data_IF_537214870819
#
_entry.id   IF_537214870819
#
_cell.length_a   1.000
_cell.length_b   1.000
_cell.length_c   1.000
_cell.angle_alpha   90.00
_cell.angle_beta   90.00
_cell.angle_gamma   90.00
#
_symmetry.space_group_name_H-M   'P 1'
#
loop_
_entity.id
_entity.type
_entity.pdbx_description
1 polymer ?
#
# COMPACT_ATOMS: atom_id res chain seq x y z
N UNK A 1 -37.95 45.02 -9.54
CA UNK A 1 -36.87 45.01 -8.13
C UNK A 1 -36.87 43.74 -7.91
N UNK A 2 -36.90 42.68 -8.28
CA UNK A 2 -36.59 41.47 -7.74
C UNK A 2 -35.12 41.33 -8.63
N UNK A 3 -34.74 40.92 -9.70
CA UNK A 3 -33.94 40.88 -10.24
C UNK A 3 -32.51 41.76 -10.00
N UNK A 4 -32.63 42.89 -9.49
CA UNK A 4 -31.38 43.49 -8.47
C UNK A 4 -31.36 42.95 -6.90
N UNK A 5 -32.12 42.53 -6.66
CA UNK A 5 -31.88 41.26 -5.31
C UNK A 5 -31.01 40.43 -5.13
N UNK A 6 -31.62 39.12 -6.72
CA UNK A 6 -31.10 38.36 -6.47
C UNK A 6 -29.32 38.51 -6.90
N UNK A 7 -28.99 39.48 -8.22
CA UNK A 7 -27.95 39.90 -8.97
C UNK A 7 -26.69 39.85 -7.18
N UNK A 8 -27.75 40.82 -6.48
CA UNK A 8 -26.73 41.64 -4.98
C UNK A 8 -26.84 40.45 -4.30
N UNK A 9 -27.16 38.98 -4.29
CA UNK A 9 -27.38 38.35 -3.32
C UNK A 9 -26.40 37.15 -3.91
N UNK A 10 -26.22 36.95 -5.23
CA UNK A 10 -25.18 35.89 -5.68
C UNK A 10 -23.60 36.51 -5.80
N UNK A 11 -23.45 37.98 -5.65
CA UNK A 11 -22.37 38.68 -6.05
C UNK A 11 -21.71 38.81 -4.47
N UNK A 12 -22.71 38.83 -3.19
CA UNK A 12 -22.08 38.35 -2.15
C UNK A 12 -21.73 37.25 -1.80
N UNK A 13 -22.05 36.33 -2.14
CA UNK A 13 -22.38 34.78 -1.96
C UNK A 13 -20.86 34.35 -2.30
N UNK A 14 -20.90 35.08 -4.05
CA UNK A 14 -19.82 34.81 -4.31
C UNK A 14 -18.23 35.27 -3.50
N UNK A 15 -18.61 36.54 -3.09
CA UNK A 15 -17.28 37.11 -2.21
C UNK A 15 -17.25 36.35 -1.00
N UNK A 16 -18.19 35.95 -0.52
CA UNK A 16 -17.71 34.82 0.83
C UNK A 16 -17.06 34.24 0.75
N UNK A 17 -17.93 33.29 -0.23
CA UNK A 17 -16.76 31.87 -1.01
C UNK A 17 -15.18 32.09 -1.07
N UNK A 18 -15.18 33.38 -2.00
CA UNK A 18 -13.89 33.66 -1.87
C UNK A 18 -13.11 34.07 -0.77
N UNK A 19 -13.23 33.77 0.62
CA UNK A 19 -12.71 34.28 1.78
C UNK A 19 -12.37 33.19 2.55
N UNK A 20 -12.81 31.88 1.98
CA UNK A 20 -12.63 30.73 2.97
C UNK A 20 -11.43 29.77 2.07
N UNK A 21 -10.04 30.66 2.58
CA UNK A 21 -8.91 29.82 1.93
C UNK A 21 -8.60 29.46 3.02
N UNK A 22 -8.28 28.03 3.68
CA UNK A 22 -7.88 27.86 4.69
C UNK A 22 -6.42 27.73 4.72
N UNK A 23 -5.66 29.03 5.55
CA UNK A 23 -4.15 28.67 5.34
C UNK A 23 -3.81 27.13 5.38
N UNK A 24 -3.67 26.25 4.40
CA UNK A 24 -2.60 25.04 4.45
C UNK A 24 -1.54 25.55 5.67
N UNK A 25 -1.11 24.68 6.70
CA UNK A 25 -0.07 24.90 8.01
C UNK A 25 0.90 24.15 6.80
N UNK A 26 1.76 25.32 6.30
CA UNK A 26 3.19 25.11 5.53
C UNK A 26 4.30 26.19 6.23
N UNK A 27 5.44 24.39 6.69
CA UNK A 27 6.33 25.50 7.33
C UNK A 27 7.17 26.07 6.44
N UNK A 28 8.08 26.73 6.75
CA UNK A 28 9.08 27.69 6.11
C UNK A 28 9.96 27.00 5.91
N UNK A 29 11.14 26.67 4.82
CA UNK A 29 12.42 26.13 5.52
C UNK A 29 13.12 26.43 4.54
N UNK A 30 14.71 27.22 5.23
CA UNK A 30 15.24 28.47 4.39
C UNK A 30 16.59 26.93 3.74
N UNK A 31 16.74 26.70 2.71
CA UNK A 31 17.47 25.87 2.39
C UNK A 31 19.41 26.34 2.65
N UNK A 32 20.06 25.39 3.33
CA UNK A 32 21.52 25.60 3.77
C UNK A 32 21.98 24.65 2.65
N UNK A 33 23.50 24.79 2.60
CA UNK A 33 24.63 24.22 1.68
C UNK A 33 24.72 23.00 1.99
N UNK A 34 24.66 22.33 1.05
CA UNK A 34 24.98 20.53 0.88
C UNK A 34 23.37 20.19 0.78
N UNK A 35 22.02 21.09 1.00
CA UNK A 35 20.90 20.42 1.44
C UNK A 35 20.24 19.60 -0.07
N UNK A 36 19.38 18.89 -0.27
CA UNK A 36 19.10 18.52 -1.53
C UNK A 36 17.45 17.91 -1.52
N UNK A 37 16.35 18.82 -2.27
CA UNK A 37 14.80 18.38 -2.11
C UNK A 37 14.64 17.25 -1.45
N UNK A 38 15.33 15.90 -1.90
CA UNK A 38 15.00 15.09 -1.38
C UNK A 38 15.28 14.33 0.17
N UNK A 39 16.53 15.23 0.44
CA UNK A 39 16.95 15.03 2.38
C UNK A 39 15.94 16.05 2.83
N UNK A 40 15.37 17.31 2.22
CA UNK A 40 14.27 17.89 2.73
C UNK A 40 13.27 17.50 3.18
N UNK A 41 12.48 16.68 1.80
CA UNK A 41 11.32 16.05 1.52
C UNK A 41 11.29 14.59 3.40
N UNK A 42 12.51 13.87 2.91
CA UNK A 42 12.35 12.65 3.94
C UNK A 42 12.27 13.22 4.91
N UNK A 43 13.10 14.81 5.72
CA UNK A 43 12.95 15.11 7.19
C UNK A 43 11.51 15.61 7.28
N UNK A 44 10.64 16.04 6.43
CA UNK A 44 9.17 16.54 6.95
C UNK A 44 8.63 15.78 6.42
N UNK A 45 9.06 14.54 6.36
CA UNK A 45 7.86 13.55 6.02
C UNK A 45 7.03 13.60 5.05
N UNK A 46 7.29 14.49 3.65
CA UNK A 46 6.94 14.43 2.08
C UNK A 46 7.31 14.06 1.53
N UNK A 47 6.55 13.90 -0.25
CA UNK A 47 7.70 13.91 -0.85
C UNK A 47 7.79 15.09 -1.48
N UNK A 48 9.36 14.53 -2.50
CA UNK A 48 10.01 16.05 -3.34
C UNK A 48 8.48 16.51 -4.50
N UNK A 49 7.75 15.77 -5.00
CA UNK A 49 6.66 16.21 -5.84
C UNK A 49 5.80 17.12 -4.99
N UNK A 50 5.51 17.03 -4.01
CA UNK A 50 4.46 17.96 -2.90
C UNK A 50 5.72 19.12 -2.70
N UNK A 51 6.73 19.32 -2.33
CA UNK A 51 7.69 21.17 -2.25
C UNK A 51 7.71 20.98 -3.56
N UNK A 52 7.79 20.40 -5.09
CA UNK A 52 7.93 21.03 -6.09
C UNK A 52 6.84 22.22 -6.34
N UNK A 53 5.46 21.48 -6.48
CA UNK A 53 4.18 21.37 -6.72
C UNK A 53 3.85 22.81 -5.62
N UNK A 54 4.26 22.90 -4.44
CA UNK A 54 3.88 24.00 -3.15
C UNK A 54 4.79 25.38 -3.66
N UNK A 55 5.90 25.25 -4.30
CA UNK A 55 6.80 25.63 -4.54
C UNK A 55 7.37 26.59 -6.20
N UNK A 56 6.35 25.90 -7.15
CA UNK A 56 6.48 26.06 -8.42
C UNK A 56 7.59 25.64 -9.06
N UNK A 57 8.43 25.22 -8.66
CA UNK A 57 9.77 24.79 -8.88
C UNK A 57 9.82 24.00 -10.30
N UNK A 58 10.60 24.60 -11.01
CA UNK A 58 10.84 24.13 -12.77
C UNK A 58 11.80 22.72 -12.80
N UNK A 59 12.67 23.17 -11.41
CA UNK A 59 13.81 22.33 -11.55
C UNK A 59 14.29 21.58 -10.44
N UNK A 60 13.94 20.56 -9.96
CA UNK A 60 13.99 20.00 -8.72
C UNK A 60 15.41 19.24 -8.49
N UNK A 61 15.85 19.20 -9.17
CA UNK A 61 17.69 19.17 -9.18
C UNK A 61 18.26 20.32 -8.72
N UNK A 62 17.77 21.91 -8.61
CA UNK A 62 18.15 22.94 -8.69
C UNK A 62 18.04 23.90 -8.00
N UNK A 63 18.11 23.98 -6.49
CA UNK A 63 18.08 24.53 -5.49
C UNK A 63 19.42 25.35 -4.46
N UNK A 64 19.60 26.13 -4.24
CA UNK A 64 20.31 27.28 -3.60
C UNK A 64 20.50 27.38 -2.23
N UNK A 65 21.18 27.53 -1.51
CA UNK A 65 21.58 28.30 0.26
C UNK A 65 20.99 29.34 0.22
N UNK A 66 20.15 29.07 1.16
CA UNK A 66 18.91 30.78 1.46
C UNK A 66 17.31 30.65 0.78
N UNK A 67 17.42 29.72 -0.23
CA UNK A 67 15.58 29.48 -0.72
C UNK A 67 15.11 29.40 0.29
N UNK A 68 13.82 29.76 0.21
CA UNK A 68 12.86 29.97 1.16
C UNK A 68 11.75 28.91 0.57
N UNK A 69 11.51 27.81 1.26
CA UNK A 69 10.87 26.70 0.46
C UNK A 69 9.75 26.67 1.38
N UNK A 70 8.39 26.25 1.04
CA UNK A 70 7.31 26.02 1.47
C UNK A 70 6.98 24.70 1.63
N UNK A 71 7.21 23.79 2.84
CA UNK A 71 7.66 22.65 2.99
C UNK A 71 5.60 22.68 3.43
N UNK A 72 5.19 21.93 2.64
CA UNK A 72 3.35 21.26 3.11
C UNK A 72 3.48 20.69 4.19
N UNK A 73 2.91 20.77 5.23
CA UNK A 73 2.61 19.89 6.31
C UNK A 73 2.38 18.25 5.75
N UNK A 74 3.20 17.12 6.41
CA UNK A 74 3.19 16.17 6.18
C UNK A 74 1.99 15.20 6.50
N UNK A 75 0.50 16.16 6.64
CA UNK A 75 -0.87 15.61 5.70
C UNK A 75 -0.97 14.98 4.69
N UNK A 76 0.55 14.54 4.29
CA UNK A 76 0.24 12.93 2.99
C UNK A 76 -0.98 12.66 3.97
N UNK A 77 -2.18 12.26 3.19
CA UNK A 77 -3.08 11.82 3.69
C UNK A 77 -2.65 10.26 3.59
N UNK A 78 -2.26 9.99 5.10
CA UNK A 78 -1.58 8.61 5.20
C UNK A 78 -2.27 7.65 4.59
N UNK A 79 -2.47 7.45 2.97
CA UNK A 79 -3.20 6.37 2.85
C UNK A 79 -2.95 4.89 3.59
N UNK A 80 -3.09 4.87 4.72
CA UNK A 80 -3.49 3.86 5.31
C UNK A 80 -3.50 2.59 4.95
N UNK A 81 -2.22 2.11 4.12
CA UNK A 81 -2.40 1.07 3.54
C UNK A 81 -2.84 -0.04 4.22
N UNK A 82 -3.94 -0.87 5.09
CA UNK A 82 -4.63 -1.89 5.37
C UNK A 82 -3.67 -2.95 4.36
N UNK A 83 -2.59 -3.79 5.16
CA UNK A 83 -2.21 -4.60 4.46
C UNK A 83 -3.20 -5.91 5.29
N UNK A 84 -3.68 -6.98 4.95
CA UNK A 84 -3.83 -8.25 5.19
C UNK A 84 -3.42 -9.31 5.00
N UNK A 85 -2.32 -10.09 6.34
CA UNK A 85 -1.85 -11.18 6.00
C UNK A 85 -2.35 -12.15 6.39
N UNK A 86 -2.47 -13.39 5.39
CA UNK A 86 -2.87 -14.80 5.87
C UNK A 86 -1.65 -15.88 5.67
N UNK A 87 -1.82 -16.80 6.51
CA UNK A 87 -0.60 -17.73 6.82
C UNK A 87 -1.14 -18.92 7.36
N UNK A 88 -0.48 -19.71 6.75
CA UNK A 88 -0.77 -21.35 7.11
C UNK A 88 0.78 -22.00 7.88
N UNK A 89 -0.30 -22.87 8.41
CA UNK A 89 1.33 -23.38 9.20
C UNK A 89 0.88 -25.07 9.20
N UNK A 90 1.68 -26.10 9.29
CA UNK A 90 1.38 -27.67 9.53
C UNK A 90 0.22 -28.31 8.72
N UNK A 91 0.32 -28.08 7.44
CA UNK A 91 -1.07 -28.55 6.71
C UNK A 91 -0.79 -30.16 6.23
N UNK A 92 0.16 -30.35 6.67
CA UNK A 92 0.36 -32.06 6.31
C UNK A 92 -0.03 -32.77 4.58
N UNK A 93 -0.25 -32.16 3.93
CA UNK A 93 -0.79 -32.11 2.37
C UNK A 93 -2.05 -32.25 2.67
N UNK A 94 -2.68 -31.57 3.00
CA UNK A 94 -4.36 -31.81 3.22
C UNK A 94 -4.83 -31.32 2.15
N UNK A 95 -5.27 -32.26 0.45
CA UNK A 95 -5.86 -31.56 -0.08
C UNK A 95 -7.31 -31.54 -0.11
N UNK A 96 -8.16 -32.48 0.67
CA UNK A 96 -9.58 -32.57 0.85
C UNK A 96 -10.03 -32.09 1.92
N UNK A 97 -11.00 -31.52 1.98
CA UNK A 97 -11.93 -31.64 3.16
C UNK A 97 -12.19 -32.62 3.91
N UNK A 98 -11.87 -32.51 5.13
CA UNK A 98 -12.11 -33.89 5.89
C UNK A 98 -12.79 -33.38 7.49
N UNK A 99 -14.67 -34.14 7.88
CA UNK A 99 -15.46 -33.49 8.78
C UNK A 99 -14.67 -33.33 10.18
N UNK A 100 -13.60 -34.16 10.53
CA UNK A 100 -12.97 -34.63 11.82
C UNK A 100 -11.46 -33.72 11.28
N UNK A 101 -10.64 -33.13 10.23
CA UNK A 101 -9.65 -33.24 9.88
C UNK A 101 -9.30 -31.70 8.86
N UNK A 102 -9.78 -30.91 9.61
CA UNK A 102 -9.39 -29.31 8.89
C UNK A 102 -9.88 -29.11 7.81
N UNK A 103 -9.25 -28.14 7.15
CA UNK A 103 -9.86 -27.15 6.14
C UNK A 103 -10.18 -27.66 4.96
N UNK A 104 -8.59 -27.97 4.61
CA UNK A 104 -7.72 -28.45 3.37
C UNK A 104 -7.74 -27.59 2.49
N UNK A 105 -6.49 -27.58 1.29
CA UNK A 105 -6.19 -26.79 0.07
C UNK A 105 -7.59 -26.14 -0.16
N UNK A 106 -8.47 -26.98 -0.62
CA UNK A 106 -9.74 -25.90 -1.30
C UNK A 106 -10.42 -25.24 -1.20
N UNK A 107 -10.84 -25.08 0.23
CA UNK A 107 -10.83 -24.13 1.33
C UNK A 107 -10.56 -23.30 1.45
N UNK A 108 -9.07 -23.32 2.13
CA UNK A 108 -8.34 -22.26 1.56
C UNK A 108 -7.82 -21.63 0.86
N UNK A 109 -7.88 -22.19 -0.76
CA UNK A 109 -7.80 -21.43 -1.90
C UNK A 109 -9.03 -20.47 -2.00
N UNK A 110 -10.49 -20.86 -1.84
CA UNK A 110 -11.65 -19.66 -1.58
C UNK A 110 -11.48 -18.68 -0.53
N UNK A 111 -11.10 -19.34 0.82
CA UNK A 111 -10.46 -18.07 2.13
C UNK A 111 -9.53 -16.67 1.31
N UNK A 112 -8.40 -17.52 0.53
CA UNK A 112 -7.36 -16.42 -0.22
C UNK A 112 -8.32 -16.37 -1.44
N UNK A 113 -8.97 -16.20 -2.14
CA UNK A 113 -9.65 -15.57 -3.23
C UNK A 113 -10.45 -14.49 -2.67
N UNK A 114 -11.33 -15.02 -1.53
CA UNK A 114 -12.57 -13.89 -1.18
C UNK A 114 -11.33 -12.86 -0.59
N UNK A 115 -10.51 -13.17 0.49
CA UNK A 115 -9.52 -11.93 1.00
C UNK A 115 -9.14 -11.55 0.44
N UNK A 116 -8.83 -11.68 -0.89
CA UNK A 116 -7.66 -10.62 -2.55
C UNK A 116 -8.93 -10.58 -2.85
N UNK A 117 -10.26 -10.27 -2.21
CA UNK A 117 -11.13 -9.57 -3.25
C UNK A 117 -11.56 -8.44 -2.37
N UNK A 118 -11.70 -8.66 -1.27
CA UNK A 118 -12.14 -7.93 -0.25
C UNK A 118 -10.80 -6.57 -0.19
N UNK A 119 -9.43 -6.77 0.15
CA UNK A 119 -8.16 -6.07 -0.47
C UNK A 119 -7.08 -6.87 -1.13
N UNK A 120 -6.99 -6.09 -2.25
CA UNK A 120 -5.56 -6.27 -2.82
C UNK A 120 -4.67 -6.09 -2.58
N UNK A 121 -4.16 -5.57 -1.13
CA UNK A 121 -2.74 -5.91 -0.34
C UNK A 121 -3.08 -7.09 0.79
N UNK A 122 -3.93 -8.34 0.41
CA UNK A 122 -3.19 -9.29 0.77
C UNK A 122 -2.31 -10.11 0.78
N UNK A 123 -1.22 -10.48 1.74
CA UNK A 123 0.09 -11.42 1.24
C UNK A 123 -0.63 -12.52 2.22
N UNK A 124 0.07 -13.80 1.46
CA UNK A 124 -0.62 -15.05 2.02
C UNK A 124 1.15 -15.87 1.94
N UNK A 125 1.25 -16.54 3.31
CA UNK A 125 2.04 -16.97 3.70
C UNK A 125 2.19 -18.29 3.92
N UNK A 126 3.11 -19.49 4.14
CA UNK A 126 2.67 -20.64 4.67
C UNK A 126 4.31 -21.07 5.69
N UNK A 127 3.89 -21.27 6.67
CA UNK A 127 5.29 -21.34 7.51
C UNK A 127 5.51 -22.32 7.66
N UNK A 128 5.75 -23.76 6.88
CA UNK A 128 6.10 -25.05 6.78
C UNK A 128 5.64 -26.45 7.46
N UNK A 129 6.09 -27.52 7.07
CA UNK A 129 5.89 -28.22 6.99
C UNK A 129 4.16 -28.81 6.36
N UNK A 130 4.34 -28.62 5.19
CA UNK A 130 3.23 -28.40 4.18
C UNK A 130 3.33 -30.11 3.64
N UNK A 131 4.72 -30.68 3.84
CA UNK A 131 5.43 -31.64 2.62
C UNK A 131 5.19 -32.78 3.46
N UNK A 132 4.81 -33.52 4.48
CA UNK A 132 4.72 -34.70 5.60
C UNK A 132 3.08 -35.15 5.77
N UNK A 133 3.04 -36.08 6.37
CA UNK A 133 1.47 -37.05 6.82
C UNK A 133 0.74 -37.37 5.72
N UNK A 134 1.06 -37.48 4.06
CA UNK A 134 -0.16 -38.37 3.32
C UNK A 134 0.40 -38.78 2.32
N UNK A 135 0.12 -40.36 1.62
CA UNK A 135 0.67 -41.20 0.34
C UNK A 135 0.88 -40.38 -0.57
N UNK A 136 0.12 -39.65 -1.15
CA UNK A 136 0.14 -38.75 -2.21
C UNK A 136 1.63 -37.37 -2.26
N UNK A 137 1.98 -37.66 -1.04
CA UNK A 137 3.40 -36.44 -1.33
C UNK A 137 4.25 -37.58 -1.74
N UNK A 138 4.68 -38.62 -1.26
CA UNK A 138 5.30 -39.62 -1.18
C UNK A 138 5.49 -40.23 -3.30
N UNK A 139 4.41 -40.52 -3.04
CA UNK A 139 4.04 -40.99 -4.68
C UNK A 139 4.67 -40.31 -5.83
N UNK A 140 4.06 -38.71 -5.75
CA UNK A 140 4.41 -37.82 -6.61
C UNK A 140 5.86 -36.51 -6.15
N UNK A 141 6.45 -37.32 -5.38
CA UNK A 141 7.83 -36.41 -4.52
C UNK A 141 6.96 -34.83 -4.23
N UNK A 142 5.91 -34.63 -4.20
CA UNK A 142 5.30 -33.44 -3.56
C UNK A 142 5.04 -32.55 -4.58
N UNK A 143 5.50 -32.70 -5.69
CA UNK A 143 5.52 -32.32 -7.36
C UNK A 143 3.57 -31.17 -7.26
N UNK A 144 2.83 -32.37 -6.87
CA UNK A 144 1.33 -32.23 -6.89
C UNK A 144 0.82 -31.25 -5.80
N UNK A 145 1.56 -30.69 -4.95
CA UNK A 145 1.39 -30.11 -3.43
C UNK A 145 1.85 -28.42 -3.66
N UNK A 146 2.99 -28.82 -4.67
CA UNK A 146 3.87 -27.84 -4.81
C UNK A 146 3.17 -26.68 -5.99
N UNK A 147 2.27 -27.68 -7.00
CA UNK A 147 1.65 -26.92 -7.86
C UNK A 147 0.18 -26.11 -6.97
N UNK A 148 -0.39 -26.98 -6.13
CA UNK A 148 -1.34 -25.99 -5.36
C UNK A 148 -1.05 -25.02 -4.68
N UNK A 149 -0.03 -25.02 -3.73
CA UNK A 149 0.56 -23.90 -2.92
C UNK A 149 1.11 -22.50 -4.18
N UNK A 150 1.83 -22.89 -5.02
CA UNK A 150 2.14 -22.15 -6.22
C UNK A 150 1.25 -21.18 -6.65
N UNK A 151 0.01 -22.12 -7.26
CA UNK A 151 -1.00 -21.71 -7.69
C UNK A 151 -2.21 -20.60 -7.03
N UNK A 152 -2.03 -21.21 -5.55
CA UNK A 152 -3.46 -20.87 -4.62
C UNK A 152 -2.45 -19.98 -3.38
N UNK A 153 -1.99 -20.15 -2.73
CA UNK A 153 -1.17 -19.92 -1.70
C UNK A 153 0.21 -18.59 -1.64
N UNK A 154 0.95 -19.20 -2.21
CA UNK A 154 2.02 -18.49 -2.43
C UNK A 154 2.53 -17.17 -3.18
N UNK A 155 2.64 -15.84 -2.54
CA UNK A 155 2.95 -14.68 -3.49
C UNK A 155 4.70 -14.62 -3.26
N UNK A 156 5.21 -15.44 -2.68
CA UNK A 156 6.67 -15.36 -2.52
C UNK A 156 7.31 -16.62 -3.51
N UNK A 157 8.26 -16.23 -5.17
CA UNK A 157 8.82 -17.78 -5.46
C UNK A 157 10.14 -17.69 -4.89
N UNK A 158 10.04 -18.49 -3.77
CA UNK A 158 11.27 -18.73 -2.82
C UNK A 158 11.73 -20.32 -2.91
N UNK A 159 10.89 -20.75 -3.08
CA UNK A 159 10.67 -22.46 -3.15
C UNK A 159 11.34 -23.37 -4.33
N UNK A 160 11.92 -22.81 -5.09
CA UNK A 160 12.99 -23.31 -5.74
C UNK A 160 14.25 -23.81 -5.36
N UNK A 161 14.80 -23.23 -4.45
CA UNK A 161 16.42 -23.52 -3.54
C UNK A 161 15.77 -25.13 -2.85
N UNK A 162 14.80 -25.81 -2.39
CA UNK A 162 14.76 -26.95 -1.55
C UNK A 162 14.59 -28.67 -1.90
N UNK A 163 15.16 -28.38 -4.09
CA UNK A 163 14.15 -29.68 -4.51
C UNK A 163 16.04 -30.10 -5.16
N UNK A 164 16.75 -29.43 -4.99
CA UNK A 164 18.32 -29.75 -5.63
C UNK A 164 19.25 -30.19 -4.62
N UNK A 165 18.80 -30.37 -3.51
CA UNK A 165 20.14 -31.09 -3.02
C UNK A 165 19.59 -32.74 -2.02
#
# INVERSE_FOLDING_TARGET
MKSRRFIVLIVTVVLLTSMMVLPALATTYEVQSGDMLYRIAQKYGVTVQQIVDANDIKNPDLIYPGDKLLIPDGIAAKDDVEITILHTNDVHSRVSFSANDGMGYEKLSTIVKEMRAKNPNTLVMDAGDAFHGQTISTLNKGESIVQIITDCIHDLHNTLSFIES
#
